data_IF_690688349705
#
_entry.id   IF_690688349705
#
_cell.length_a   1.000
_cell.length_b   1.000
_cell.length_c   1.000
_cell.angle_alpha   90.00
_cell.angle_beta   90.00
_cell.angle_gamma   90.00
#
_symmetry.space_group_name_H-M   'P 1'
#
loop_
_entity.id
_entity.type
_entity.pdbx_description
1 polymer ?
#
# COMPACT_ATOMS: atom_id res chain seq x y z
N UNK A 1 14.32 -2.91 -12.48
CA UNK A 1 13.83 -3.25 -11.12
C UNK A 1 13.89 -2.36 -10.21
N UNK A 2 12.87 -1.67 -9.14
CA UNK A 2 12.74 -0.91 -8.04
C UNK A 2 13.82 -1.24 -7.18
N UNK A 3 14.15 -0.01 -6.65
CA UNK A 3 15.83 -0.36 -5.72
C UNK A 3 14.84 -1.05 -4.14
N UNK A 4 15.87 -1.95 -3.58
CA UNK A 4 14.78 -2.15 -2.58
C UNK A 4 14.90 -1.13 -1.30
N UNK A 5 13.94 -1.20 -0.57
CA UNK A 5 13.52 -0.56 -0.05
C UNK A 5 14.42 -0.31 1.51
N UNK A 6 14.60 0.82 1.98
CA UNK A 6 15.61 1.61 2.92
C UNK A 6 15.39 0.00 4.35
N UNK A 7 14.77 -0.43 3.88
CA UNK A 7 13.97 -1.37 5.21
C UNK A 7 14.94 -2.59 5.28
N UNK A 8 14.60 -3.14 3.63
CA UNK A 8 15.49 -4.42 3.70
C UNK A 8 16.44 -4.84 3.52
N UNK A 9 17.01 -3.32 3.09
CA UNK A 9 18.30 -3.05 3.40
C UNK A 9 19.50 -3.41 4.37
N UNK A 10 18.72 -2.35 5.60
CA UNK A 10 19.11 -2.70 7.04
C UNK A 10 18.57 -3.55 7.49
N UNK A 11 17.86 -4.91 7.20
CA UNK A 11 17.69 -6.07 7.70
C UNK A 11 18.79 -6.74 7.25
N UNK A 12 19.22 -6.68 5.88
CA UNK A 12 20.16 -8.05 5.51
C UNK A 12 21.49 -7.00 5.73
N UNK A 13 21.85 -6.07 6.09
CA UNK A 13 22.98 -5.30 6.75
C UNK A 13 22.88 -6.12 8.18
N UNK A 14 21.64 -5.95 9.43
CA UNK A 14 21.97 -6.74 10.24
C UNK A 14 22.22 -8.20 10.45
N UNK A 15 21.60 -9.18 9.21
CA UNK A 15 21.73 -10.21 9.26
C UNK A 15 23.56 -10.66 9.31
N UNK A 16 24.12 -9.98 7.89
CA UNK A 16 25.50 -9.98 7.62
C UNK A 16 26.17 -9.87 8.71
N UNK A 17 26.24 -8.54 9.48
CA UNK A 17 27.13 -8.46 10.30
C UNK A 17 27.06 -9.62 11.67
N UNK A 18 25.85 -9.44 11.82
CA UNK A 18 25.15 -11.47 12.70
C UNK A 18 26.26 -12.34 12.14
N UNK A 19 26.28 -12.63 10.65
CA UNK A 19 26.89 -13.42 10.58
C UNK A 19 28.40 -13.74 10.15
N UNK A 20 28.93 -12.46 10.10
CA UNK A 20 30.42 -11.95 10.60
C UNK A 20 30.95 -12.05 11.54
N UNK A 21 30.24 -11.72 12.76
CA UNK A 21 30.47 -12.19 14.24
C UNK A 21 30.22 -13.30 14.63
N UNK A 22 29.41 -14.57 13.93
CA UNK A 22 29.69 -16.11 13.75
C UNK A 22 30.82 -16.60 13.18
N UNK A 23 31.30 -15.75 11.88
CA UNK A 23 32.35 -16.32 11.47
C UNK A 23 33.91 -15.53 11.79
N UNK A 24 34.06 -14.90 13.09
CA UNK A 24 35.24 -14.28 13.77
C UNK A 24 36.19 -15.95 14.73
N UNK A 25 35.79 -16.91 14.00
CA UNK A 25 36.02 -17.60 14.53
C UNK A 25 36.45 -19.27 13.31
N UNK A 26 37.38 -18.66 12.35
CA UNK A 26 37.53 -19.62 11.42
C UNK A 26 39.32 -18.63 10.26
N UNK A 27 40.10 -19.24 10.90
CA UNK A 27 41.44 -18.65 9.97
C UNK A 27 41.85 -19.08 8.41
N UNK A 28 42.33 -18.52 7.84
CA UNK A 28 43.20 -18.47 6.49
C UNK A 28 42.86 -19.89 5.48
N UNK A 29 42.86 -18.72 4.43
CA UNK A 29 43.19 -19.92 3.18
C UNK A 29 43.53 -19.04 1.55
N UNK A 30 44.23 -18.86 1.00
CA UNK A 30 44.12 -17.78 -0.34
C UNK A 30 43.84 -19.32 -1.59
N UNK A 31 43.70 -18.97 -2.43
CA UNK A 31 43.88 -19.67 -3.43
C UNK A 31 42.97 -18.86 -5.14
N UNK A 32 43.38 -18.85 -5.85
CA UNK A 32 43.71 -18.37 -7.28
C UNK A 32 42.46 -18.10 -8.38
N UNK A 33 42.05 -17.14 -8.75
CA UNK A 33 41.11 -18.05 -9.94
C UNK A 33 39.98 -17.48 -10.37
N UNK A 34 39.41 -16.74 -11.00
CA UNK A 34 38.31 -16.11 -11.98
C UNK A 34 38.45 -14.68 -12.58
N UNK A 35 38.50 -14.61 -13.30
CA UNK A 35 38.41 -13.32 -14.23
C UNK A 35 36.80 -13.13 -15.13
N UNK A 36 35.88 -13.09 -13.64
CA UNK A 36 34.47 -12.51 -14.09
C UNK A 36 34.93 -11.04 -14.35
N UNK A 37 33.92 -11.00 -15.76
CA UNK A 37 33.60 -9.03 -15.65
C UNK A 37 33.15 -8.90 -14.17
N UNK A 38 33.64 -7.52 -13.59
CA UNK A 38 33.78 -6.82 -12.31
C UNK A 38 32.16 -7.05 -12.49
N UNK A 39 31.48 -7.95 -11.33
CA UNK A 39 30.06 -7.81 -11.32
C UNK A 39 29.96 -6.67 -10.32
N UNK A 40 28.16 -6.19 -11.22
CA UNK A 40 27.70 -4.70 -11.06
C UNK A 40 27.67 -4.68 -9.54
N UNK A 41 28.22 -3.54 -9.20
CA UNK A 41 28.34 -3.64 -7.76
C UNK A 41 26.85 -4.16 -6.73
N UNK A 42 27.19 -5.10 -5.87
CA UNK A 42 26.08 -5.64 -5.26
C UNK A 42 25.28 -4.48 -4.57
N UNK A 43 24.07 -4.70 -4.23
CA UNK A 43 23.65 -3.76 -3.23
C UNK A 43 24.06 -3.24 -1.91
N UNK A 44 25.31 -4.34 -1.53
CA UNK A 44 25.97 -3.45 -0.45
C UNK A 44 27.17 -2.94 -1.00
N UNK A 45 27.77 -2.56 -2.03
CA UNK A 45 28.73 -1.87 -2.62
C UNK A 45 28.31 -0.73 -3.08
N UNK A 46 27.02 -0.50 -3.94
CA UNK A 46 26.18 0.58 -4.03
C UNK A 46 25.44 1.17 -2.66
N UNK A 47 25.69 0.52 -1.87
CA UNK A 47 25.14 1.58 -0.55
C UNK A 47 26.16 2.02 0.57
N UNK A 48 27.35 1.33 0.14
CA UNK A 48 28.95 1.74 0.91
C UNK A 48 29.31 3.14 -0.18
N UNK A 49 29.02 3.19 -1.29
CA UNK A 49 29.76 3.99 -2.16
C UNK A 49 28.37 5.42 -2.39
N UNK A 50 27.38 5.55 -1.91
CA UNK A 50 26.92 6.63 -1.80
C UNK A 50 26.49 7.17 -0.43
N UNK A 51 27.04 8.48 -0.52
CA UNK A 51 27.12 9.15 0.85
C UNK A 51 26.09 9.58 1.10
N UNK A 52 24.39 9.50 -0.01
CA UNK A 52 23.67 9.96 1.28
C UNK A 52 22.95 8.78 2.39
N UNK A 53 23.39 7.15 1.81
CA UNK A 53 22.84 6.21 2.38
C UNK A 53 24.20 6.16 3.94
N UNK A 54 25.92 6.86 3.75
CA UNK A 54 26.41 6.38 4.60
C UNK A 54 25.94 7.56 5.73
N UNK A 55 25.69 8.44 4.98
CA UNK A 55 25.19 9.86 6.36
C UNK A 55 24.08 9.33 7.12
N UNK A 56 22.94 8.70 6.58
CA UNK A 56 21.57 8.11 7.50
C UNK A 56 22.38 7.27 8.12
N UNK A 57 23.26 5.86 7.90
CA UNK A 57 23.67 5.68 8.90
C UNK A 57 24.38 6.02 9.55
N UNK A 58 25.60 6.88 9.59
CA UNK A 58 26.38 7.16 10.40
C UNK A 58 25.15 8.11 11.34
N UNK A 59 24.21 8.79 10.99
CA UNK A 59 23.14 9.38 12.24
C UNK A 59 22.59 8.40 13.02
N UNK A 60 22.35 7.03 12.41
CA UNK A 60 21.76 6.24 13.50
C UNK A 60 22.37 5.54 14.13
N UNK A 61 24.22 5.33 13.90
CA UNK A 61 24.90 4.47 14.34
C UNK A 61 25.37 5.81 15.72
N UNK A 62 24.97 7.11 15.57
CA UNK A 62 25.70 7.96 16.34
C UNK A 62 24.25 8.28 17.50
N UNK A 63 23.44 7.30 17.15
CA UNK A 63 22.22 7.62 18.43
C UNK A 63 22.73 6.46 19.51
N UNK A 64 21.97 7.04 20.70
CA UNK A 64 21.90 6.38 22.02
C UNK A 64 21.14 4.79 21.39
N UNK A 65 21.43 3.40 22.13
CA UNK A 65 21.00 2.23 22.17
C UNK A 65 19.24 2.72 22.09
N UNK A 66 18.69 3.39 23.47
CA UNK A 66 17.44 3.25 23.50
C UNK A 66 16.77 3.91 22.18
N UNK A 67 17.46 5.04 21.56
CA UNK A 67 16.74 6.19 20.42
C UNK A 67 17.33 4.68 19.33
N UNK A 68 18.23 3.99 19.07
CA UNK A 68 18.15 3.27 17.66
C UNK A 68 17.00 2.38 17.82
N UNK A 69 16.77 1.55 19.15
CA UNK A 69 15.70 0.68 19.19
C UNK A 69 14.21 1.33 18.74
N UNK A 70 14.14 2.43 19.70
CA UNK A 70 12.89 3.56 19.13
C UNK A 70 12.71 3.69 17.62
N UNK A 71 13.72 4.05 17.12
CA UNK A 71 13.64 4.03 15.30
C UNK A 71 13.43 2.72 14.71
N UNK A 72 14.51 1.57 15.44
CA UNK A 72 13.90 0.19 15.15
C UNK A 72 12.67 -0.01 14.82
N UNK A 73 11.97 -0.25 15.85
CA UNK A 73 10.57 -0.33 16.17
C UNK A 73 9.68 0.50 15.63
N UNK A 74 9.83 2.15 15.04
CA UNK A 74 8.89 2.57 14.14
C UNK A 74 8.98 2.02 12.28
N UNK A 75 10.38 1.83 11.99
CA UNK A 75 10.72 1.14 11.32
C UNK A 75 10.18 -0.39 10.94
N UNK A 76 9.69 -1.29 12.11
CA UNK A 76 9.02 -2.48 11.96
C UNK A 76 7.36 -2.12 12.02
N UNK A 77 7.18 -1.21 12.52
CA UNK A 77 5.69 -0.53 12.01
C UNK A 77 5.14 -0.25 10.98
N UNK A 78 6.40 0.84 10.39
CA UNK A 78 6.11 0.54 8.79
C UNK A 78 5.97 -0.11 7.91
N UNK A 79 7.30 -0.84 8.18
CA UNK A 79 7.24 -2.39 7.50
C UNK A 79 5.94 -3.52 7.57
N UNK A 80 5.37 -3.18 8.95
CA UNK A 80 3.74 -3.76 9.30
C UNK A 80 3.21 -3.48 8.56
N UNK A 81 3.08 -2.16 8.57
CA UNK A 81 2.16 -1.58 8.07
C UNK A 81 1.80 -1.61 6.43
N UNK A 82 3.06 -1.59 6.04
CA UNK A 82 3.56 -1.89 4.64
C UNK A 82 3.24 -3.15 4.04
N UNK A 83 3.29 -3.75 4.77
CA UNK A 83 3.01 -5.65 4.72
C UNK A 83 1.61 -6.09 4.91
N UNK A 84 1.10 -5.45 5.73
CA UNK A 84 -0.76 -5.19 5.60
C UNK A 84 -1.20 -4.38 4.52
N UNK A 85 -0.73 -3.13 4.16
CA UNK A 85 -1.11 -2.44 2.79
C UNK A 85 -0.98 -2.96 1.51
N UNK A 86 0.58 -4.40 1.87
CA UNK A 86 0.43 -5.35 0.93
C UNK A 86 -1.25 -6.48 0.58
N UNK A 87 -1.98 -6.01 0.51
CA UNK A 87 -3.00 -6.63 -0.76
C UNK A 87 -2.42 -7.40 -1.92
N UNK A 88 -2.60 -8.30 -2.69
CA UNK A 88 -2.26 -8.94 -3.89
C UNK A 88 -1.59 -7.72 -4.34
N UNK A 89 0.35 -7.71 -4.67
CA UNK A 89 0.89 -7.18 -4.80
C UNK A 89 0.48 -6.60 -6.28
N UNK A 90 1.35 -5.26 -6.89
CA UNK A 90 1.54 -4.74 -8.14
C UNK A 90 1.63 -5.59 -9.30
N UNK A 91 0.68 -6.70 -9.32
CA UNK A 91 0.21 -7.82 -10.10
C UNK A 91 -0.07 -6.61 -11.62
N UNK A 92 0.15 -7.08 -13.05
CA UNK A 92 -0.21 -6.64 -14.32
C UNK A 92 -1.86 -6.05 -13.85
N UNK A 93 -2.56 -5.54 -14.85
CA UNK A 93 -4.32 -5.30 -14.46
C UNK A 93 -4.68 -6.56 -15.27
N UNK A 94 -4.25 -7.42 -14.54
CA UNK A 94 -5.87 -8.51 -15.05
C UNK A 94 -6.93 -8.67 -15.53
N UNK A 95 -7.67 -7.35 -14.40
CA UNK A 95 -8.95 -7.37 -14.63
C UNK A 95 -9.47 -7.18 -16.05
N UNK A 96 -8.78 -6.96 -17.76
CA UNK A 96 -8.95 -7.19 -18.86
C UNK A 96 -9.12 -8.60 -19.60
N UNK A 97 -8.53 -9.83 -18.41
CA UNK A 97 -8.10 -10.89 -19.20
C UNK A 97 -9.17 -12.17 -18.52
N UNK A 98 -9.11 -11.88 -16.85
CA UNK A 98 -10.14 -12.60 -15.87
C UNK A 98 -11.20 -11.49 -15.38
N UNK A 99 -12.32 -11.99 -15.78
CA UNK A 99 -13.54 -11.19 -15.17
C UNK A 99 -13.45 -11.17 -13.63
N UNK A 100 -12.73 -11.07 -12.60
CA UNK A 100 -12.99 -10.53 -11.69
C UNK A 100 -13.96 -9.11 -11.26
N UNK A 101 -14.76 -9.34 -11.88
CA UNK A 101 -15.38 -8.14 -11.60
C UNK A 101 -17.25 -8.49 -11.94
N UNK A 102 -17.46 -9.84 -11.46
CA UNK A 102 -18.63 -10.63 -11.09
C UNK A 102 -19.48 -9.25 -9.91
N UNK A 103 -20.16 -8.63 -10.03
CA UNK A 103 -21.22 -7.95 -8.86
C UNK A 103 -21.06 -8.52 -7.98
N UNK A 104 -20.99 -9.99 -7.47
CA UNK A 104 -20.92 -10.62 -6.34
C UNK A 104 -19.37 -10.34 -5.81
N UNK A 105 -18.03 -10.64 -6.83
CA UNK A 105 -16.54 -10.19 -6.20
C UNK A 105 -16.80 -8.93 -5.96
N UNK A 106 -17.37 -8.17 -6.37
CA UNK A 106 -17.16 -6.30 -5.81
C UNK A 106 -17.87 -6.48 -4.74
N UNK A 107 -18.50 -7.00 -4.42
CA UNK A 107 -19.41 -6.58 -3.16
C UNK A 107 -18.58 -7.33 -1.71
N UNK A 108 -17.66 -8.70 -2.36
CA UNK A 108 -17.03 -9.08 -1.33
C UNK A 108 -15.53 -8.87 -1.09
N UNK A 109 -15.45 -7.79 -1.95
CA UNK A 109 -14.05 -6.99 -1.59
C UNK A 109 -14.47 -5.46 -0.95
N UNK A 110 -15.71 -5.24 -0.47
CA UNK A 110 -16.12 -4.43 0.82
C UNK A 110 -15.90 -5.63 2.02
N UNK A 111 -15.51 -4.22 3.03
CA UNK A 111 -14.86 -5.04 4.35
C UNK A 111 -15.64 -5.74 5.10
N UNK A 112 -16.02 -6.64 5.33
CA UNK A 112 -16.81 -7.71 6.25
C UNK A 112 -17.77 -6.96 7.13
N UNK A 113 -16.90 -5.73 7.97
CA UNK A 113 -17.86 -4.88 9.04
C UNK A 113 -18.74 -4.10 8.18
N UNK A 114 -17.99 -3.48 6.97
CA UNK A 114 -19.35 -2.30 5.82
C UNK A 114 -20.51 -3.50 5.44
N UNK A 115 -20.03 -4.92 4.56
CA UNK A 115 -21.09 -5.22 4.32
C UNK A 115 -22.29 -5.37 5.49
N UNK A 116 -21.90 -5.91 6.80
CA UNK A 116 -23.26 -5.69 7.54
C UNK A 116 -23.78 -4.63 7.81
N UNK A 117 -22.93 -3.65 7.89
CA UNK A 117 -23.67 -2.05 7.75
C UNK A 117 -24.54 -2.33 6.85
N UNK A 118 -24.36 -2.39 5.65
CA UNK A 118 -25.30 -2.38 4.14
C UNK A 118 -26.55 -3.08 4.69
N UNK A 119 -25.93 -4.69 4.82
CA UNK A 119 -27.06 -5.40 5.20
C UNK A 119 -28.49 -4.98 6.27
N UNK A 120 -27.56 -4.45 7.30
CA UNK A 120 -28.99 -4.18 8.68
C UNK A 120 -29.48 -2.64 8.44
N UNK A 121 -29.04 -1.89 8.00
CA UNK A 121 -29.04 -0.25 7.88
C UNK A 121 -29.78 -0.45 6.77
N UNK A 122 -31.16 0.97 6.75
CA UNK A 122 -31.64 1.06 5.58
C UNK A 122 -30.54 2.67 4.92
N UNK A 123 -30.40 1.77 3.64
CA UNK A 123 -29.16 2.94 2.93
C UNK A 123 -30.57 3.70 1.70
N UNK A 124 -30.11 5.09 2.12
CA UNK A 124 -30.33 6.44 1.31
C UNK A 124 -29.85 5.86 0.34
N UNK A 125 -30.59 4.90 -0.94
CA UNK A 125 -30.00 4.85 -2.01
C UNK A 125 -30.14 5.75 -3.23
N UNK A 126 -30.73 7.13 -2.65
CA UNK A 126 -30.42 8.60 -4.05
C UNK A 126 -28.97 8.91 -3.62
N UNK A 127 -28.47 8.48 -2.04
CA UNK A 127 -27.29 9.52 -2.16
C UNK A 127 -26.18 8.05 -2.12
N UNK A 128 -26.36 7.27 -2.21
CA UNK A 128 -25.11 5.90 -2.78
C UNK A 128 -24.89 6.12 -4.09
N UNK A 129 -26.44 6.08 -4.98
CA UNK A 129 -26.07 6.32 -6.26
C UNK A 129 -25.64 7.67 -7.08
N UNK A 130 -25.60 8.89 -6.06
CA UNK A 130 -25.09 10.26 -6.29
C UNK A 130 -23.47 10.43 -6.28
N UNK A 131 -22.95 9.10 -5.06
CA UNK A 131 -21.39 8.68 -4.74
C UNK A 131 -21.12 8.65 -5.72
N UNK A 132 -21.49 7.35 -6.22
CA UNK A 132 -20.99 6.60 -7.56
C UNK A 132 -21.36 7.35 -8.97
N UNK A 133 -22.06 8.18 -9.26
CA UNK A 133 -22.22 8.87 -10.42
C UNK A 133 -21.30 9.91 -10.40
N UNK A 134 -20.43 10.40 -9.20
CA UNK A 134 -19.66 11.65 -9.15
C UNK A 134 -18.33 11.06 -9.27
N UNK A 135 -17.99 9.56 -8.78
CA UNK A 135 -16.62 8.68 -8.91
C UNK A 135 -16.27 8.49 -10.44
N UNK A 136 -17.80 7.56 -11.12
CA UNK A 136 -17.65 7.41 -11.95
C UNK A 136 -17.23 8.23 -12.81
N UNK A 137 -18.20 9.32 -12.71
CA UNK A 137 -17.74 10.52 -13.90
C UNK A 137 -16.27 11.11 -14.06
N UNK A 138 -15.62 11.15 -12.74
CA UNK A 138 -14.29 11.67 -11.99
C UNK A 138 -13.18 10.79 -12.59
N UNK A 139 -13.40 9.44 -12.26
CA UNK A 139 -12.44 8.44 -12.73
C UNK A 139 -12.24 7.94 -14.44
N UNK A 140 -13.67 7.92 -15.14
CA UNK A 140 -13.49 7.93 -16.31
C UNK A 140 -13.31 9.17 -16.69
N UNK A 141 -12.72 10.12 -16.35
CA UNK A 141 -12.12 11.53 -17.17
C UNK A 141 -10.29 11.15 -17.07
N UNK A 142 -10.15 11.06 -15.60
CA UNK A 142 -9.09 10.98 -15.13
C UNK A 142 -8.81 10.06 -14.38
N UNK A 143 -8.45 8.57 -14.49
CA UNK A 143 -7.98 7.38 -13.86
C UNK A 143 -6.84 8.01 -12.72
N UNK A 144 -5.67 8.89 -13.04
CA UNK A 144 -4.96 8.49 -12.17
C UNK A 144 -4.85 9.67 -11.08
N UNK A 145 -5.90 11.10 -11.25
CA UNK A 145 -6.19 11.79 -10.39
C UNK A 145 -6.62 11.49 -9.03
N UNK A 146 -6.76 12.08 -7.98
CA UNK A 146 -7.19 12.19 -6.74
C UNK A 146 -8.55 12.94 -6.74
N UNK A 147 -9.33 11.90 -6.13
CA UNK A 147 -11.03 12.81 -5.56
C UNK A 147 -11.01 12.94 -4.40
N UNK A 148 -11.01 14.30 -4.17
CA UNK A 148 -11.53 14.94 -2.84
C UNK A 148 -12.98 15.50 -2.29
N UNK A 149 -13.37 14.87 -1.45
CA UNK A 149 -14.61 15.54 -0.66
C UNK A 149 -15.09 16.21 0.67
N UNK A 150 -15.77 16.99 1.34
CA UNK A 150 -15.60 17.11 2.71
C UNK A 150 -16.73 16.58 2.68
N UNK A 151 -16.72 15.49 4.25
CA UNK A 151 -18.08 15.02 4.56
C UNK A 151 -17.53 15.07 6.04
N UNK A 152 -18.42 15.71 6.79
CA UNK A 152 -18.50 15.94 7.95
C UNK A 152 -19.28 14.48 8.86
N UNK A 153 -20.44 14.45 7.94
CA UNK A 153 -21.26 12.84 8.41
C UNK A 153 -20.49 11.71 8.35
N UNK A 154 -20.34 11.31 8.84
CA UNK A 154 -19.76 9.97 9.71
C UNK A 154 -20.44 8.88 8.74
N UNK A 155 -21.61 8.79 8.49
CA UNK A 155 -22.60 7.82 7.46
C UNK A 155 -22.26 7.70 6.14
N UNK A 156 -21.93 8.82 5.33
CA UNK A 156 -21.87 9.56 4.22
C UNK A 156 -20.49 9.45 4.11
N UNK A 157 -19.34 9.09 5.02
CA UNK A 157 -17.77 8.96 4.78
C UNK A 157 -17.84 7.08 4.58
N UNK A 158 -18.34 6.36 5.34
CA UNK A 158 -18.96 5.30 4.97
C UNK A 158 -19.95 4.83 4.23
N UNK A 159 -20.53 5.24 3.17
CA UNK A 159 -21.09 4.96 2.45
C UNK A 159 -19.87 4.69 1.04
N UNK A 160 -19.43 6.51 1.00
CA UNK A 160 -18.16 6.35 0.28
C UNK A 160 -16.98 5.23 0.17
N UNK A 161 -17.11 5.21 1.47
CA UNK A 161 -15.61 3.78 1.69
C UNK A 161 -16.43 2.58 1.45
N UNK A 162 -17.66 2.22 1.16
CA UNK A 162 -18.22 1.10 0.51
C UNK A 162 -17.82 0.93 -0.75
N UNK A 163 -18.30 2.23 -0.78
CA UNK A 163 -18.60 2.18 -2.96
C UNK A 163 -16.96 2.28 -3.33
N UNK A 164 -15.83 2.72 -2.65
CA UNK A 164 -14.74 2.84 -3.24
C UNK A 164 -14.04 1.55 -3.06
N UNK A 165 -14.47 0.65 -1.71
CA UNK A 165 -14.11 -0.88 -2.17
C UNK A 165 -14.56 -1.72 -3.02
N UNK A 166 -15.73 -1.16 -3.48
CA UNK A 166 -16.81 -1.96 -4.56
C UNK A 166 -15.85 -1.63 -5.38
N UNK A 167 -15.87 -0.33 -6.42
CA UNK A 167 -14.82 -0.16 -7.13
C UNK A 167 -13.40 0.06 -7.51
N UNK A 168 -13.27 -1.07 -6.22
CA UNK A 168 -11.51 -0.94 -6.08
C UNK A 168 -10.77 -0.15 -6.15
N UNK A 169 -11.38 1.07 -5.94
CA UNK A 169 -10.81 2.56 -5.12
C UNK A 169 -10.17 2.44 -3.86
N UNK A 170 -8.83 3.11 -3.90
CA UNK A 170 -8.97 3.36 -2.65
C UNK A 170 -9.29 4.71 -1.97
N UNK A 171 -9.43 4.69 -0.51
CA UNK A 171 -10.17 5.85 -0.14
C UNK A 171 -9.14 6.03 1.03
N UNK A 172 -9.33 6.78 1.79
CA UNK A 172 -9.14 7.52 3.24
C UNK A 172 -9.82 8.62 3.86
N UNK A 173 -9.82 8.68 5.24
CA UNK A 173 -10.06 10.02 5.80
C UNK A 173 -9.42 10.76 6.81
N UNK A 174 -9.11 11.85 6.26
CA UNK A 174 -8.02 12.86 7.19
C UNK A 174 -8.77 14.17 7.87
N UNK A 175 -7.95 14.88 9.08
CA UNK A 175 -9.02 15.51 9.39
C UNK A 175 -8.20 16.70 8.70
N UNK A 176 -8.63 17.73 8.18
CA UNK A 176 -7.99 19.42 7.22
C UNK A 176 -9.18 20.07 8.18
N UNK A 177 -8.34 21.10 9.04
CA UNK A 177 -8.80 21.97 9.93
C UNK A 177 -10.32 22.06 10.51
N UNK A 178 -10.09 20.61 10.83
CA UNK A 178 -11.23 20.79 11.95
C UNK A 178 -12.20 19.73 10.98
N UNK A 179 -12.06 20.01 9.74
CA UNK A 179 -13.01 19.53 9.08
C UNK A 179 -12.45 17.99 8.37
N UNK A 180 -13.78 16.83 8.31
CA UNK A 180 -13.03 15.55 7.64
C UNK A 180 -13.41 15.56 6.05
N UNK A 181 -12.12 15.25 5.72
CA UNK A 181 -11.95 15.44 4.28
C UNK A 181 -11.71 13.60 3.95
N UNK A 182 -12.28 13.63 2.81
CA UNK A 182 -11.85 12.40 1.81
C UNK A 182 -11.10 12.38 1.03
N UNK A 183 -10.43 11.60 0.69
CA UNK A 183 -9.90 11.22 -0.55
C UNK A 183 -9.60 9.94 -1.11
N UNK A 184 -9.95 9.98 -1.97
CA UNK A 184 -10.14 8.47 -2.76
C UNK A 184 -9.11 8.95 -4.53
N UNK A 185 -8.59 7.51 -4.51
CA UNK A 185 -7.50 7.34 -5.99
C UNK A 185 -7.90 5.87 -6.51
N UNK A 186 -7.72 6.11 -7.34
CA UNK A 186 -7.34 4.25 -8.09
C UNK A 186 -6.47 3.97 -8.16
N UNK A 187 -6.49 2.76 -7.61
CA UNK A 187 -5.46 2.00 -7.18
C UNK A 187 -4.62 1.37 -8.61
N UNK A 188 -5.00 1.58 -9.68
CA UNK A 188 -4.49 1.33 -10.97
C UNK A 188 -4.66 2.08 -12.04
N UNK A 189 -3.80 2.08 -12.98
CA UNK A 189 -3.50 3.33 -14.32
C UNK A 189 -4.61 3.26 -14.75
N UNK A 190 -5.39 2.68 -15.02
CA UNK A 190 -7.25 2.53 -15.83
C UNK A 190 -7.98 2.41 -14.85
N UNK A 191 -8.76 3.06 -15.05
CA UNK A 191 -10.41 2.92 -14.08
C UNK A 191 -11.40 2.35 -15.37
N UNK A 192 -11.68 0.86 -14.76
CA UNK A 192 -12.14 -0.04 -15.03
C UNK A 192 -13.61 0.24 -13.87
N UNK A 193 -14.94 0.54 -14.12
CA UNK A 193 -16.19 0.61 -13.34
C UNK A 193 -16.58 -0.93 -13.37
N UNK A 194 -17.36 -1.19 -11.98
CA UNK A 194 -17.72 -2.49 -12.45
C UNK A 194 -18.99 -2.47 -13.37
N UNK A 195 -19.55 -3.62 -13.67
CA UNK A 195 -20.70 -3.93 -15.07
C UNK A 195 -22.18 -3.60 -14.10
N UNK A 196 -22.23 -3.81 -12.87
CA UNK A 196 -23.42 -3.66 -12.05
C UNK A 196 -22.99 -2.57 -10.73
N UNK A 197 -23.61 -1.63 -10.86
CA UNK A 197 -23.05 -0.77 -9.53
C UNK A 197 -23.61 -1.01 -8.08
N UNK A 198 -23.19 -0.71 -6.63
CA UNK A 198 -23.22 -0.81 -5.31
C UNK A 198 -24.67 -0.65 -5.32
N UNK A 199 -25.63 0.25 -5.74
CA UNK A 199 -26.97 0.68 -5.56
C UNK A 199 -27.63 -0.03 -6.08
N UNK A 200 -27.46 -0.56 -7.53
CA UNK A 200 -28.57 -1.65 -7.92
C UNK A 200 -28.29 -3.14 -7.63
N UNK A 201 -27.32 -3.46 -7.38
CA UNK A 201 -26.66 -4.67 -6.82
C UNK A 201 -27.56 -5.04 -5.46
N UNK A 202 -27.96 -3.72 -4.29
CA UNK A 202 -28.04 -3.89 -3.23
C UNK A 202 -29.83 -4.24 -3.41
N UNK A 203 -30.11 -3.00 -4.53
CA UNK A 203 -31.86 -3.33 -4.52
C UNK A 203 -32.33 -4.34 -4.79
N UNK A 204 -31.24 -5.24 -6.24
CA UNK A 204 -32.08 -6.60 -6.28
C UNK A 204 -31.78 -7.70 -4.93
N UNK A 205 -31.21 -7.35 -3.87
CA UNK A 205 -31.36 -7.99 -2.55
C UNK A 205 -31.84 -7.64 -1.51
N UNK A 206 -32.54 -6.35 -1.69
CA UNK A 206 -33.65 -5.98 -0.51
C UNK A 206 -34.96 -6.52 -0.51
#
# INVERSE_FOLDING_TARGET
>A
MPPPSPETICFHLAQYLLTLLETDGGTAGLDDGDLAPPAAPGIFAEACSNETYMEVWNDFMNRSGEEQERVLRYLEDEGKSKARRRGPGRGEDRRREDPAYTPRECFQRISRRLRTVLKRSRIPMETLETWEERLLRFFSVSPQAVYTAMLDNSFERLLLHAICQYMDLISASADLEGKRQMKVSNRHLDFLPPGLLLSAYLEQRS
#
